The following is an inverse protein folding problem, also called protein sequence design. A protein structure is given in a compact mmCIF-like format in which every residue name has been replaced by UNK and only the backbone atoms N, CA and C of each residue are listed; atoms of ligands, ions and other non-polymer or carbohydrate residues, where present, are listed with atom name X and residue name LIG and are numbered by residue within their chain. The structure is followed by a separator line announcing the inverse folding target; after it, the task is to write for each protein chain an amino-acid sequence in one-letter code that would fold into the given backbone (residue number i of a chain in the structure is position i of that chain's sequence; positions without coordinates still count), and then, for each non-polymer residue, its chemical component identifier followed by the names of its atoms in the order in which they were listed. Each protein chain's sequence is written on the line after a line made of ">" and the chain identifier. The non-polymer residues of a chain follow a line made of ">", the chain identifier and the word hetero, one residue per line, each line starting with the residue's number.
data_IF_525203256192
#
_entry.id   IF_525203256192
#
_cell.length_a   1.000
_cell.length_b   1.000
_cell.length_c   1.000
_cell.angle_alpha   90.00
_cell.angle_beta   90.00
_cell.angle_gamma   90.00
#
_symmetry.space_group_name_H-M   'P 1'
#
loop_
_entity.id
_entity.type
_entity.pdbx_description
1 polymer ?
#
# COMPACT_ATOMS: atom_id res chain seq x y z
N UNK A 1 -21.53 34.21 -46.39
CA UNK A 1 -20.55 34.45 -45.72
C UNK A 1 -20.17 34.69 -44.37
N UNK A 2 -20.96 34.64 -43.72
CA UNK A 2 -21.10 34.87 -41.68
C UNK A 2 -21.33 33.76 -41.51
N UNK A 3 -21.79 32.82 -42.25
CA UNK A 3 -22.15 31.27 -41.04
C UNK A 3 -21.25 30.20 -40.65
N UNK A 4 -19.87 30.28 -41.37
CA UNK A 4 -19.14 29.51 -41.22
C UNK A 4 -18.41 30.00 -39.88
N UNK A 5 -18.33 31.03 -39.28
CA UNK A 5 -16.84 31.37 -38.43
C UNK A 5 -18.55 30.98 -36.43
N UNK A 6 -19.22 30.82 -36.86
CA UNK A 6 -19.99 30.24 -35.74
C UNK A 6 -20.02 28.96 -35.12
N UNK A 7 -19.57 27.35 -36.28
CA UNK A 7 -19.28 26.43 -35.90
C UNK A 7 -17.80 25.58 -35.14
N UNK A 8 -16.89 26.99 -36.05
CA UNK A 8 -16.12 26.64 -35.82
C UNK A 8 -15.30 26.89 -33.95
N UNK A 9 -16.51 28.04 -33.49
CA UNK A 9 -16.13 28.26 -32.06
C UNK A 9 -16.60 27.77 -31.11
N UNK A 10 -18.16 26.61 -32.10
CA UNK A 10 -18.67 25.61 -30.87
C UNK A 10 -18.09 24.65 -30.29
N UNK A 11 -16.89 24.14 -31.76
CA UNK A 11 -15.92 22.98 -31.82
C UNK A 11 -14.70 23.30 -30.69
N UNK A 12 -14.16 24.26 -30.67
CA UNK A 12 -13.25 24.89 -30.02
C UNK A 12 -13.70 24.85 -28.59
N UNK A 13 -14.72 25.59 -28.43
CA UNK A 13 -15.20 25.30 -27.22
C UNK A 13 -15.99 23.51 -26.52
N UNK A 14 -16.02 22.94 -27.13
CA UNK A 14 -16.43 21.37 -26.75
C UNK A 14 -14.75 20.89 -26.94
N UNK A 15 -13.57 21.42 -27.42
CA UNK A 15 -12.37 20.44 -27.53
C UNK A 15 -11.96 21.03 -26.19
N UNK A 16 -12.11 22.12 -25.51
CA UNK A 16 -11.66 22.81 -24.54
C UNK A 16 -11.74 22.03 -23.64
N UNK A 17 -13.24 21.97 -23.42
CA UNK A 17 -14.57 21.00 -22.06
C UNK A 17 -13.82 19.60 -22.01
N UNK A 18 -13.38 18.85 -23.09
CA UNK A 18 -12.98 17.67 -23.11
C UNK A 18 -11.42 17.62 -22.11
N UNK A 19 -10.60 18.54 -22.41
CA UNK A 19 -9.53 18.74 -22.31
C UNK A 19 -9.61 19.11 -20.62
N UNK A 20 -10.49 19.70 -20.06
CA UNK A 20 -10.44 19.75 -18.64
C UNK A 20 -10.49 18.68 -17.56
N UNK A 21 -11.09 17.56 -18.61
CA UNK A 21 -11.43 16.29 -17.41
C UNK A 21 -10.29 14.87 -17.18
N UNK A 22 -8.95 15.93 -17.82
CA UNK A 22 -7.53 15.22 -17.78
C UNK A 22 -6.74 15.42 -16.27
N UNK A 23 -7.27 16.41 -15.51
CA UNK A 23 -6.50 16.99 -14.47
C UNK A 23 -6.85 16.18 -13.09
N UNK A 24 -7.75 15.28 -12.77
CA UNK A 24 -8.42 15.25 -11.58
C UNK A 24 -7.45 13.50 -10.90
N UNK A 25 -5.74 13.53 -11.98
CA UNK A 25 -5.20 12.60 -10.98
C UNK A 25 -4.08 12.67 -10.51
N UNK A 26 -4.49 13.81 -9.00
CA UNK A 26 -3.81 13.86 -8.04
C UNK A 26 -4.11 12.78 -7.10
N UNK A 27 -4.06 11.27 -7.70
CA UNK A 27 -4.98 10.23 -6.85
C UNK A 27 -3.46 10.09 -5.50
N UNK A 28 -4.66 10.11 -4.23
CA UNK A 28 -3.90 9.52 -3.32
C UNK A 28 -3.43 8.15 -3.44
N UNK A 29 -2.41 7.67 -3.35
CA UNK A 29 -2.04 6.46 -3.37
C UNK A 29 -2.43 5.52 -2.44
N UNK A 30 -4.31 5.70 -1.50
CA UNK A 30 -4.87 5.11 -1.31
C UNK A 30 -5.70 3.98 -1.74
N UNK A 31 -5.51 2.84 -1.79
CA UNK A 31 -6.35 1.96 -2.27
C UNK A 31 -5.58 1.29 -3.99
N UNK A 32 -4.26 1.94 -3.78
CA UNK A 32 -3.86 1.28 -4.82
C UNK A 32 -2.57 0.41 -4.75
N UNK A 33 -2.86 -1.11 -5.16
CA UNK A 33 -2.31 -2.17 -4.66
C UNK A 33 -1.43 -2.38 -6.45
N UNK A 34 -0.24 -2.13 -6.41
CA UNK A 34 0.84 -2.57 -7.48
C UNK A 34 1.09 -4.14 -7.62
N UNK A 35 1.87 -4.49 -8.09
CA UNK A 35 2.74 -5.86 -8.05
C UNK A 35 3.28 -6.04 -6.90
N UNK A 36 3.03 -7.42 -6.80
CA UNK A 36 3.94 -8.66 -5.61
C UNK A 36 5.54 -7.84 -5.53
N UNK A 37 6.11 -7.55 -6.81
CA UNK A 37 7.61 -7.16 -6.61
C UNK A 37 7.72 -6.00 -5.97
N UNK A 38 6.36 -5.31 -5.40
CA UNK A 38 6.37 -3.93 -4.92
C UNK A 38 6.89 -4.21 -2.98
N UNK A 39 6.63 -5.37 -2.93
CA UNK A 39 6.80 -6.24 -1.18
C UNK A 39 8.42 -6.24 -1.12
N UNK A 40 8.96 -6.75 -2.10
CA UNK A 40 10.59 -6.86 -1.88
C UNK A 40 11.23 -6.02 -2.69
N UNK A 41 11.31 -5.80 -3.93
CA UNK A 41 12.20 -4.65 -5.14
C UNK A 41 13.00 -5.95 -5.64
N UNK A 42 14.45 -5.79 -5.69
CA UNK A 42 14.94 -7.09 -6.93
C UNK A 42 15.17 -8.26 -5.78
N UNK A 43 15.62 -8.24 -4.41
CA UNK A 43 15.86 -8.80 -3.99
C UNK A 43 15.30 -8.72 -2.23
N UNK A 44 15.01 -7.96 -1.68
CA UNK A 44 14.31 -7.92 -0.44
C UNK A 44 14.37 -6.18 -0.18
N UNK A 45 13.33 -5.54 0.73
CA UNK A 45 12.67 -4.91 1.05
C UNK A 45 12.64 -4.56 2.86
N UNK A 46 13.01 -3.56 3.02
CA UNK A 46 12.79 -3.08 4.27
C UNK A 46 11.74 -1.92 4.32
N UNK A 47 10.96 -2.20 5.33
CA UNK A 47 9.73 -1.48 5.52
C UNK A 47 9.84 -1.25 7.19
N UNK A 48 9.29 0.38 7.46
CA UNK A 48 9.21 0.74 8.81
C UNK A 48 8.12 1.34 9.04
N UNK A 49 7.38 1.03 10.03
CA UNK A 49 6.06 1.51 11.03
C UNK A 49 6.39 2.73 10.73
N UNK A 50 4.93 3.57 10.27
CA UNK A 50 4.94 4.93 10.08
C UNK A 50 3.63 5.32 10.66
N UNK A 51 2.57 4.65 10.57
CA UNK A 51 1.49 5.06 11.28
C UNK A 51 0.38 3.41 11.75
N UNK A 52 0.11 3.14 12.92
CA UNK A 52 -0.94 2.56 13.14
C UNK A 52 -1.93 3.02 14.21
N UNK A 53 -3.02 2.40 13.26
CA UNK A 53 -4.91 2.67 14.08
C UNK A 53 -5.48 1.59 14.46
N UNK A 54 -5.88 1.99 15.75
CA UNK A 54 -7.18 0.80 16.19
C UNK A 54 -8.02 0.15 15.56
N UNK A 55 -8.91 -0.81 15.74
CA UNK A 55 -10.03 -1.18 15.05
C UNK A 55 -10.96 -0.22 15.09
N UNK A 56 -10.71 1.00 15.89
CA UNK A 56 -11.91 2.15 15.26
C UNK A 56 -12.00 2.60 14.02
N UNK A 57 -10.22 3.17 13.96
CA UNK A 57 -9.75 3.98 13.31
C UNK A 57 -8.48 4.93 13.66
N UNK A 58 -8.71 5.04 15.13
CA UNK A 58 -8.19 6.21 15.81
C UNK A 58 -6.81 5.99 15.85
N UNK A 59 -5.35 7.04 15.30
CA UNK A 59 -4.26 6.60 15.78
C UNK A 59 -3.86 6.28 16.85
N UNK A 60 -2.86 5.18 16.69
CA UNK A 60 -2.61 4.16 17.83
C UNK A 60 -1.10 4.94 18.39
N UNK A 61 -1.03 5.67 19.38
CA UNK A 61 0.28 6.50 20.11
C UNK A 61 1.44 4.98 19.99
N UNK A 62 2.56 5.28 18.89
CA UNK A 62 3.61 4.26 18.56
C UNK A 62 4.77 5.10 19.96
N UNK A 63 5.12 4.04 20.77
CA UNK A 63 6.38 3.72 21.77
C UNK A 63 7.74 4.32 20.33
N UNK A 64 8.91 4.78 21.46
CA UNK A 64 9.94 4.94 20.32
C UNK A 64 10.22 3.28 19.73
N UNK A 65 10.35 2.46 21.32
CA UNK A 65 10.56 0.69 20.41
C UNK A 65 9.98 0.47 18.97
N UNK A 66 8.37 1.02 19.21
CA UNK A 66 7.70 0.60 17.75
C UNK A 66 7.53 1.23 16.71
N UNK A 67 8.44 2.74 16.65
CA UNK A 67 9.43 3.05 15.72
C UNK A 67 10.30 2.48 15.23
N UNK A 68 11.03 1.60 15.81
CA UNK A 68 12.39 0.77 15.05
C UNK A 68 11.55 -0.42 14.92
N UNK A 69 10.55 -0.68 14.58
CA UNK A 69 10.14 -2.08 14.24
C UNK A 69 9.95 -1.81 12.34
N UNK A 70 10.96 -3.42 12.06
CA UNK A 70 11.38 -3.37 10.66
C UNK A 70 10.58 -4.81 10.35
N UNK A 71 10.21 -4.96 9.09
CA UNK A 71 9.84 -5.46 8.49
C UNK A 71 10.54 -6.05 7.38
N UNK A 72 11.20 -7.05 7.15
CA UNK A 72 11.43 -6.87 5.80
C UNK A 72 11.43 -8.39 4.95
N UNK A 73 10.84 -8.36 3.67
CA UNK A 73 10.22 -8.87 2.64
C UNK A 73 11.15 -9.60 1.85
N UNK A 74 11.40 -10.66 1.41
CA UNK A 74 12.10 -11.29 0.81
C UNK A 74 11.63 -11.89 -0.88
N UNK A 75 12.22 -11.65 -1.93
CA UNK A 75 11.73 -12.34 -3.08
C UNK A 75 11.26 -13.81 -2.77
N UNK A 76 12.42 -14.83 -1.94
CA UNK A 76 12.14 -15.72 -2.38
C UNK A 76 10.89 -16.34 -1.37
N UNK A 77 9.79 -15.50 -0.54
CA UNK A 77 8.36 -15.63 -0.10
C UNK A 77 8.80 -15.99 1.22
N UNK A 78 9.90 -15.25 1.96
CA UNK A 78 10.48 -15.33 3.30
C UNK A 78 10.19 -13.74 3.92
N UNK A 79 10.34 -13.46 5.02
CA UNK A 79 10.16 -12.31 5.94
C UNK A 79 11.01 -12.56 7.61
N UNK A 80 11.37 -11.42 7.56
CA UNK A 80 11.93 -11.12 8.51
C UNK A 80 11.34 -10.01 9.71
N UNK A 81 10.69 -9.69 10.66
CA UNK A 81 10.19 -8.35 11.55
C UNK A 81 11.28 -8.67 13.01
N UNK A 82 11.91 -7.27 12.96
CA UNK A 82 12.82 -7.04 14.06
C UNK A 82 11.93 -6.05 14.66
N UNK A 83 12.13 -6.60 16.20
CA UNK A 83 11.49 -5.44 16.49
C UNK A 83 11.92 -5.38 18.43
N UNK A 84 11.78 -4.30 19.60
CA UNK A 84 12.16 -4.19 20.73
C UNK A 84 12.45 -5.74 21.23
N UNK A 85 11.93 -6.52 21.32
CA UNK A 85 11.38 -7.98 21.84
C UNK A 85 12.46 -9.23 21.28
N UNK A 86 12.90 -8.77 20.29
CA UNK A 86 14.06 -9.86 19.27
C UNK A 86 13.03 -10.09 18.29
N UNK A 87 13.52 -10.87 17.45
CA UNK A 87 13.25 -10.69 15.70
C UNK A 87 12.46 -12.37 15.47
N UNK A 88 11.46 -12.18 14.74
CA UNK A 88 10.76 -12.99 14.18
C UNK A 88 10.80 -13.34 12.34
N UNK A 89 11.16 -14.44 12.53
CA UNK A 89 11.60 -15.09 10.41
C UNK A 89 9.87 -16.19 10.12
N UNK A 90 9.80 -15.79 8.87
CA UNK A 90 8.59 -17.04 8.43
C UNK A 90 8.50 -17.05 7.19
N UNK A 91 7.19 -17.43 6.74
CA UNK A 91 7.34 -17.37 5.22
C UNK A 91 5.64 -16.54 5.25
N UNK A 92 5.46 -16.07 3.69
CA UNK A 92 3.85 -14.96 3.65
C UNK A 92 4.01 -15.78 2.53
N UNK A 93 2.77 -15.49 2.14
CA UNK A 93 1.71 -15.84 0.59
C UNK A 93 1.40 -14.24 0.51
N UNK A 94 1.27 -14.06 -0.83
CA UNK A 94 0.84 -12.55 -1.17
C UNK A 94 -0.33 -13.05 -2.55
N UNK A 95 -1.46 -12.80 -1.98
CA UNK A 95 -2.74 -13.24 -3.25
C UNK A 95 -2.71 -11.87 -3.98
N UNK A 96 -2.66 -11.59 -5.16
CA UNK A 96 -2.73 -10.69 -5.88
C UNK A 96 -4.25 -10.09 -6.31
N UNK A 97 -5.32 -10.81 -6.81
CA UNK A 97 -6.49 -11.09 -7.06
C UNK A 97 -7.25 -10.46 -5.61
N UNK A 98 -7.01 -11.28 -4.68
CA UNK A 98 -7.62 -11.30 -3.28
C UNK A 98 -6.93 -9.56 -2.38
N UNK A 99 -6.29 -9.18 -2.74
CA UNK A 99 -5.45 -8.05 -2.34
C UNK A 99 -5.37 -8.75 -1.04
N UNK A 100 -4.22 -9.73 -0.13
CA UNK A 100 -4.38 -9.78 0.72
C UNK A 100 -3.19 -10.60 0.82
N UNK A 101 -2.11 -10.51 2.28
CA UNK A 101 -0.63 -11.35 2.54
C UNK A 101 -1.40 -12.20 3.64
N UNK A 102 -0.88 -13.16 3.54
CA UNK A 102 -0.67 -14.31 4.70
C UNK A 102 0.72 -14.60 4.89
N UNK A 103 0.62 -14.43 6.12
CA UNK A 103 2.29 -14.42 7.15
C UNK A 103 2.24 -15.74 8.26
N UNK A 104 2.86 -16.48 7.70
CA UNK A 104 3.42 -17.62 9.34
C UNK A 104 5.15 -17.21 9.86
N UNK A 105 4.48 -17.61 11.30
CA UNK A 105 6.02 -17.50 11.97
C UNK A 105 6.58 -19.14 11.71
N UNK A 106 7.50 -18.77 11.67
CA UNK A 106 8.49 -20.02 11.70
C UNK A 106 8.24 -21.05 13.62
N UNK A 107 7.70 -21.89 12.69
CA UNK A 107 7.23 -22.68 13.82
C UNK A 107 6.20 -22.96 14.62
N UNK A 108 5.21 -21.94 13.90
CA UNK A 108 3.63 -21.58 14.44
C UNK A 108 2.58 -22.64 13.30
N UNK A 109 1.77 -22.89 14.13
CA UNK A 109 0.61 -23.98 13.63
C UNK A 109 -0.26 -22.91 13.07
N UNK A 110 -0.26 -21.59 13.28
CA UNK A 110 -1.46 -20.82 12.86
C UNK A 110 -0.38 -19.75 11.94
N UNK A 111 -1.39 -19.00 10.78
CA UNK A 111 -0.93 -18.21 9.82
C UNK A 111 -2.37 -16.69 10.16
N UNK A 112 -1.31 -15.42 10.03
CA UNK A 112 -2.01 -14.05 9.99
C UNK A 112 -2.14 -13.80 8.50
N UNK A 113 -3.56 -13.18 8.34
CA UNK A 113 -3.74 -12.69 7.02
C UNK A 113 -4.23 -11.42 7.16
N UNK A 114 -3.68 -10.74 6.04
CA UNK A 114 -4.32 -9.08 6.19
C UNK A 114 -4.26 -8.76 5.08
N UNK A 115 -5.65 -7.86 4.58
CA UNK A 115 -6.07 -7.31 3.51
C UNK A 115 -4.61 -6.00 3.49
N UNK A 116 -4.23 -6.27 1.84
CA UNK A 116 -3.25 -5.17 1.66
C UNK A 116 -4.28 -3.75 1.06
N UNK A 117 -4.46 -2.53 1.51
CA UNK A 117 -5.29 -1.99 1.13
C UNK A 117 -4.26 -0.61 -0.04
N UNK A 118 -3.03 -0.70 0.88
CA UNK A 118 -2.14 0.17 -0.46
C UNK A 118 -0.55 -0.38 -0.51
N UNK A 119 -0.49 -0.85 -1.72
CA UNK A 119 0.86 -1.68 -2.29
C UNK A 119 1.76 -0.80 -3.18
N UNK A 120 2.93 0.12 -2.86
CA UNK A 120 3.53 0.57 -4.18
C UNK A 120 4.78 0.86 -3.96
N UNK A 121 6.04 1.24 -4.05
CA UNK A 121 7.26 1.02 -4.06
C UNK A 121 7.60 1.94 -2.86
N UNK A 122 7.16 2.54 -2.18
CA UNK A 122 7.32 2.84 -1.17
C UNK A 122 6.46 2.96 0.36
N UNK A 123 5.14 2.55 0.01
CA UNK A 123 4.02 2.32 0.41
C UNK A 123 3.34 1.13 0.98
N UNK A 124 2.96 0.50 2.02
CA UNK A 124 2.25 -0.27 2.40
C UNK A 124 1.23 -0.22 3.69
N UNK A 125 0.10 -1.03 3.10
CA UNK A 125 -0.67 -0.17 4.42
C UNK A 125 -1.75 -2.01 4.70
N UNK A 126 -1.66 -2.20 5.25
CA UNK A 126 -1.89 -3.86 6.22
C UNK A 126 -3.12 -3.79 6.56
N UNK A 127 -4.21 -4.52 6.88
CA UNK A 127 -5.39 -4.41 7.53
C UNK A 127 -5.72 -5.72 8.38
N UNK A 128 -5.61 -5.86 9.63
CA UNK A 128 -6.67 -6.96 9.76
C UNK A 128 -7.59 -7.17 9.86
N UNK A 129 -8.37 -8.08 10.17
CA UNK A 129 -9.70 -8.78 10.36
C UNK A 129 -10.80 -7.68 11.14
N UNK A 130 -9.64 -7.56 12.21
CA UNK A 130 -10.91 -6.61 12.93
C UNK A 130 -10.92 -5.11 13.20
N UNK A 131 -9.90 -4.50 11.73
CA UNK A 131 -9.91 -2.96 11.40
C UNK A 131 -8.86 -2.42 11.62
N UNK A 132 -7.91 -2.88 12.23
CA UNK A 132 -6.85 -2.72 12.84
C UNK A 132 -6.05 -2.48 11.57
N UNK A 133 -5.07 -1.21 11.24
CA UNK A 133 -4.33 -0.71 10.27
C UNK A 133 -2.82 -0.49 10.24
N UNK A 134 -1.99 -1.15 9.85
CA UNK A 134 -0.54 -0.91 10.15
C UNK A 134 -0.02 -0.18 8.63
N UNK A 135 0.71 1.24 8.90
CA UNK A 135 0.80 1.54 7.64
C UNK A 135 2.58 1.56 7.67
N UNK A 136 3.54 1.35 6.41
CA UNK A 136 4.42 0.92 6.49
C UNK A 136 5.24 1.76 5.43
N UNK A 137 6.45 2.32 5.51
CA UNK A 137 6.95 2.81 4.40
C UNK A 137 8.48 2.13 4.31
N UNK A 138 8.74 2.17 3.12
CA UNK A 138 10.25 1.61 2.90
C UNK A 138 11.18 2.38 3.26
N UNK A 139 12.40 2.19 3.43
CA UNK A 139 13.49 2.54 3.99
C UNK A 139 14.42 3.15 2.79
#
# INVERSE_FOLDING_TARGET
>A
MKTQSLYSLRYVASLLMLLSLFVTACGSDKGKVEGVNMLYGADSKVWKTAKETDTTGDKVKQTDAQKQEELRIFANGTYNMTGATGAISGKYTFDQAGKSITMTPDGATTSNTFAVETLTDDKLTLKSADGAALMLKAE
#
